data_IF_579909242761
#
_entry.id   IF_579909242761
#
_cell.length_a   1.000
_cell.length_b   1.000
_cell.length_c   1.000
_cell.angle_alpha   90.00
_cell.angle_beta   90.00
_cell.angle_gamma   90.00
#
_symmetry.space_group_name_H-M   'P 1'
#
loop_
_entity.id
_entity.type
_entity.pdbx_description
1 polymer ?
#
# COMPACT_ATOMS: atom_id res chain seq x y z
N UNK A 1 9.58 44.36 -8.09
CA UNK A 1 10.48 42.66 -7.65
C UNK A 1 9.46 41.62 -8.42
N UNK A 2 10.70 41.14 -9.18
CA UNK A 2 10.09 39.74 -9.60
C UNK A 2 11.60 38.80 -9.37
N UNK A 3 11.01 37.87 -8.38
CA UNK A 3 11.36 36.90 -7.83
C UNK A 3 10.48 35.75 -7.47
N UNK A 4 9.36 35.32 -8.09
CA UNK A 4 8.16 34.41 -8.47
C UNK A 4 8.21 33.17 -9.13
N UNK A 5 8.49 32.53 -9.41
CA UNK A 5 8.74 31.71 -10.34
C UNK A 5 9.58 30.21 -10.76
N UNK A 6 10.70 30.74 -10.17
CA UNK A 6 11.69 29.44 -9.56
C UNK A 6 11.31 28.42 -8.78
N UNK A 7 10.30 29.38 -7.58
CA UNK A 7 10.67 28.23 -6.28
C UNK A 7 9.29 26.99 -6.95
N UNK A 8 8.82 27.45 -7.34
CA UNK A 8 7.58 26.45 -7.47
C UNK A 8 7.40 25.40 -8.57
N UNK A 9 8.47 24.92 -9.36
CA UNK A 9 9.26 23.87 -10.09
C UNK A 9 9.97 23.30 -9.48
N UNK A 10 10.92 23.91 -8.48
CA UNK A 10 11.56 22.80 -7.64
C UNK A 10 10.75 22.38 -6.53
N UNK A 11 9.94 23.00 -5.76
CA UNK A 11 8.89 22.66 -5.25
C UNK A 11 8.07 21.09 -5.67
N UNK A 12 7.47 21.43 -6.84
CA UNK A 12 6.77 20.65 -8.14
C UNK A 12 7.77 19.21 -8.32
N UNK A 13 8.67 19.45 -8.30
CA UNK A 13 9.51 18.25 -8.91
C UNK A 13 10.01 17.13 -7.59
N UNK A 14 10.46 18.25 -6.43
CA UNK A 14 10.30 17.40 -5.00
C UNK A 14 9.14 16.77 -4.48
N UNK A 15 7.86 17.07 -4.92
CA UNK A 15 6.62 16.58 -4.72
C UNK A 15 6.54 15.06 -5.30
N UNK A 16 6.67 15.58 -6.89
CA UNK A 16 6.83 14.21 -7.75
C UNK A 16 7.62 12.75 -6.81
N UNK A 17 8.85 13.29 -7.10
CA UNK A 17 9.93 12.39 -6.90
C UNK A 17 9.85 11.88 -5.40
N UNK A 18 9.04 12.42 -4.58
CA UNK A 18 8.90 11.73 -3.20
C UNK A 18 7.64 11.03 -3.45
N UNK A 19 6.38 10.94 -4.73
CA UNK A 19 5.22 9.83 -4.16
C UNK A 19 5.82 9.05 -5.17
N UNK A 20 6.83 9.08 -6.04
CA UNK A 20 7.52 8.29 -7.10
C UNK A 20 8.59 7.08 -6.28
N UNK A 21 9.05 7.70 -5.16
CA UNK A 21 9.40 6.94 -4.38
C UNK A 21 9.28 5.95 -2.95
N UNK A 22 7.42 6.76 -3.13
CA UNK A 22 7.17 6.06 -1.96
C UNK A 22 6.00 4.80 -1.99
N UNK A 23 5.97 5.01 -3.80
CA UNK A 23 5.09 4.43 -4.72
C UNK A 23 6.03 2.65 -4.79
N UNK A 24 7.38 3.20 -5.40
CA UNK A 24 7.99 2.04 -5.75
C UNK A 24 8.57 1.24 -4.25
N UNK A 25 8.89 2.06 -2.89
CA UNK A 25 8.91 1.35 -1.79
C UNK A 25 7.66 0.37 -1.51
N UNK A 26 6.79 1.04 -1.43
CA UNK A 26 5.34 -0.15 -1.32
C UNK A 26 5.26 -1.27 -2.33
N UNK A 27 5.58 -1.20 -3.96
CA UNK A 27 5.52 -1.98 -4.92
C UNK A 27 6.53 -3.28 -4.34
N UNK A 28 7.96 -2.79 -3.77
CA UNK A 28 8.49 -4.22 -3.76
C UNK A 28 8.63 -4.60 -2.42
N UNK A 29 7.70 -4.05 -1.23
CA UNK A 29 7.33 -4.95 -0.32
C UNK A 29 6.46 -5.74 -0.89
N UNK A 30 5.23 -5.50 -1.54
CA UNK A 30 4.35 -6.51 -1.72
C UNK A 30 5.06 -7.55 -2.49
N UNK A 31 6.44 -7.30 -3.06
CA UNK A 31 6.79 -8.13 -3.81
C UNK A 31 7.77 -9.10 -2.97
N UNK A 32 8.16 -8.72 -1.93
CA UNK A 32 9.32 -9.36 -0.59
C UNK A 32 7.69 -10.55 -0.49
N UNK A 33 7.33 -10.02 0.20
CA UNK A 33 6.05 -10.95 1.09
C UNK A 33 5.73 -11.96 0.07
N UNK A 34 5.64 -11.86 -1.20
CA UNK A 34 4.76 -12.97 -1.92
C UNK A 34 5.67 -13.90 -2.33
N UNK A 35 7.48 -13.70 -2.57
CA UNK A 35 8.36 -14.32 -2.44
C UNK A 35 8.46 -15.04 -1.24
N UNK A 36 8.53 -14.29 0.07
CA UNK A 36 8.73 -15.06 1.12
C UNK A 36 7.78 -16.22 1.43
N UNK A 37 6.71 -16.42 0.96
CA UNK A 37 5.75 -16.97 1.13
C UNK A 37 5.96 -18.65 0.03
N UNK A 38 6.84 -18.33 -0.98
CA UNK A 38 7.27 -19.03 -1.91
C UNK A 38 8.71 -19.79 -1.67
N UNK A 39 9.76 -19.20 -0.98
CA UNK A 39 11.36 -19.34 -0.65
C UNK A 39 11.66 -20.85 -1.15
N UNK A 40 10.92 -21.96 -0.58
CA UNK A 40 10.88 -23.16 -0.06
C UNK A 40 10.76 -24.17 -1.81
N UNK A 41 9.72 -23.54 -3.00
CA UNK A 41 9.82 -23.48 -4.02
C UNK A 41 10.81 -23.39 -4.96
N UNK A 42 10.56 -24.24 -6.24
CA UNK A 42 11.25 -23.94 -7.41
C UNK A 42 11.53 -22.82 -7.66
N UNK A 43 12.33 -22.16 -8.64
CA UNK A 43 12.71 -21.05 -9.27
C UNK A 43 11.50 -20.57 -10.28
N UNK A 44 10.64 -21.64 -10.53
CA UNK A 44 9.76 -21.32 -12.20
C UNK A 44 8.67 -21.03 -10.98
N UNK A 45 8.35 -21.63 -10.01
CA UNK A 45 6.93 -21.31 -9.01
C UNK A 45 7.20 -19.79 -8.41
N UNK A 46 8.29 -19.53 -8.06
CA UNK A 46 8.51 -18.53 -7.27
C UNK A 46 8.56 -17.01 -8.45
N UNK A 47 8.63 -17.65 -9.03
CA UNK A 47 8.88 -16.23 -10.90
C UNK A 47 7.41 -16.35 -11.10
N UNK A 48 6.19 -17.15 -11.11
CA UNK A 48 5.05 -17.32 -11.88
C UNK A 48 4.24 -16.29 -10.93
N UNK A 49 4.41 -16.81 -9.17
CA UNK A 49 3.40 -16.81 -7.97
C UNK A 49 4.21 -15.08 -8.22
N UNK A 50 5.10 -14.44 -8.22
CA UNK A 50 5.27 -13.23 -7.81
C UNK A 50 5.10 -12.47 -8.99
N UNK A 51 4.89 -12.81 -10.02
CA UNK A 51 4.57 -11.98 -11.19
C UNK A 51 3.04 -11.48 -10.74
N UNK A 52 1.98 -12.83 -10.72
CA UNK A 52 0.74 -12.68 -10.80
C UNK A 52 0.80 -11.85 -10.14
N UNK A 53 0.88 -12.18 -8.37
CA UNK A 53 0.62 -11.19 -7.28
C UNK A 53 0.75 -9.89 -7.50
N UNK A 54 2.02 -9.56 -8.49
CA UNK A 54 2.26 -8.12 -9.01
C UNK A 54 1.54 -7.62 -9.27
N UNK A 55 1.20 -7.97 -10.64
CA UNK A 55 0.06 -7.94 -11.53
C UNK A 55 -1.11 -7.70 -10.70
N UNK A 56 -1.75 -8.49 -9.79
CA UNK A 56 -2.87 -8.38 -8.98
C UNK A 56 -3.01 -7.43 -8.17
N UNK A 57 -1.88 -6.48 -7.29
CA UNK A 57 -1.63 -5.97 -6.65
C UNK A 57 -1.60 -4.63 -7.39
N UNK A 58 -1.19 -4.21 -8.25
CA UNK A 58 -0.93 -3.56 -9.23
C UNK A 58 -2.74 -3.05 -9.69
N UNK A 59 -3.42 -3.96 -9.90
CA UNK A 59 -4.46 -3.67 -10.74
C UNK A 59 -5.87 -3.72 -9.69
N UNK A 60 -5.35 -4.14 -8.45
CA UNK A 60 -6.21 -4.16 -7.42
C UNK A 60 -6.13 -2.84 -6.96
N UNK A 61 -5.03 -2.39 -6.45
CA UNK A 61 -5.06 -1.23 -5.70
C UNK A 61 -5.14 0.04 -6.76
N UNK A 62 -4.69 0.36 -7.87
CA UNK A 62 -5.23 1.53 -8.56
C UNK A 62 -6.55 1.39 -9.22
N UNK A 63 -7.43 0.27 -9.35
CA UNK A 63 -8.18 -0.01 -9.88
C UNK A 63 -9.19 0.29 -8.54
N UNK A 64 -9.11 -0.18 -7.27
CA UNK A 64 -9.97 0.75 -6.79
C UNK A 64 -9.78 1.65 -6.23
N UNK A 65 -8.80 2.57 -5.94
CA UNK A 65 -8.75 3.88 -6.31
C UNK A 65 -8.77 4.63 -7.21
N UNK A 66 -8.84 4.34 -8.35
CA UNK A 66 -9.93 4.87 -9.61
C UNK A 66 -11.46 4.67 -9.43
N UNK A 67 -11.77 3.61 -8.92
CA UNK A 67 -13.48 3.24 -8.74
C UNK A 67 -13.85 4.47 -7.57
N UNK A 68 -12.93 4.69 -6.50
CA UNK A 68 -13.27 5.83 -5.44
C UNK A 68 -13.41 7.18 -5.76
N UNK A 69 -12.55 7.42 -6.45
CA UNK A 69 -12.21 9.06 -7.11
C UNK A 69 -13.57 9.04 -8.37
N UNK A 70 -13.64 8.31 -9.04
CA UNK A 70 -14.75 8.22 -10.23
C UNK A 70 -16.19 8.09 -9.01
N UNK A 71 -16.20 7.41 -8.01
CA UNK A 71 -17.65 7.53 -7.42
C UNK A 71 -17.52 9.11 -7.15
N UNK A 72 -16.72 9.65 -6.51
CA UNK A 72 -16.55 11.03 -5.79
C UNK A 72 -17.08 12.40 -6.93
N UNK A 73 -16.58 12.24 -8.39
CA UNK A 73 -16.51 12.88 -9.41
C UNK A 73 -18.12 12.94 -9.74
N UNK A 74 -18.43 11.74 -9.61
CA UNK A 74 -19.75 11.13 -9.59
C UNK A 74 -20.86 12.02 -8.98
N UNK A 75 -20.33 11.90 -7.77
CA UNK A 75 -21.18 12.64 -6.80
C UNK A 75 -21.55 14.31 -7.11
N UNK A 76 -20.00 14.92 -7.23
CA UNK A 76 -20.19 16.17 -7.55
C UNK A 76 -21.19 16.06 -9.08
N UNK A 77 -20.84 15.56 -9.84
CA UNK A 77 -21.72 15.60 -11.43
C UNK A 77 -23.61 15.54 -10.78
N UNK A 78 -23.52 14.63 -10.29
CA UNK A 78 -25.22 14.63 -9.98
C UNK A 78 -25.54 15.76 -8.64
N UNK A 79 -24.88 16.13 -8.17
CA UNK A 79 -25.15 17.59 -7.31
C UNK A 79 -25.20 18.79 -8.32
N UNK A 80 -24.55 19.05 -9.04
CA UNK A 80 -24.59 20.36 -10.05
C UNK A 80 -25.58 19.81 -11.25
N UNK A 81 -26.38 18.65 -11.66
CA UNK A 81 -27.30 18.37 -12.47
C UNK A 81 -28.86 18.44 -11.52
N UNK A 82 -28.74 18.54 -10.29
CA UNK A 82 -30.15 18.52 -9.38
C UNK A 82 -30.53 19.54 -8.97
N UNK A 83 -31.98 19.84 -8.68
CA UNK A 83 -32.59 20.85 -8.26
C UNK A 83 -32.02 21.48 -6.71
N UNK A 84 -31.91 22.45 -6.34
CA UNK A 84 -31.39 22.84 -5.09
C UNK A 84 -31.58 22.06 -3.48
N UNK A 85 -32.72 21.71 -4.25
CA UNK A 85 -33.69 20.40 -2.45
C UNK A 85 -33.87 19.34 -2.71
N UNK A 86 -33.41 18.44 -4.03
CA UNK A 86 -33.73 17.25 -4.73
C UNK A 86 -32.83 15.98 -2.96
N UNK A 87 -33.65 14.98 -3.02
CA UNK A 87 -32.83 14.07 -2.33
C UNK A 87 -31.61 13.50 -2.74
N UNK A 88 -31.69 13.58 -4.09
CA UNK A 88 -30.17 13.44 -5.35
C UNK A 88 -28.96 14.27 -5.16
N UNK A 89 -29.16 15.76 -4.53
CA UNK A 89 -28.45 16.71 -4.03
C UNK A 89 -27.55 16.43 -3.05
N UNK A 90 -28.95 15.76 -1.91
CA UNK A 90 -28.01 15.52 -1.10
C UNK A 90 -27.68 14.03 -0.76
N UNK A 91 -27.88 13.29 -1.49
CA UNK A 91 -27.04 11.83 -1.62
C UNK A 91 -25.67 12.32 -2.53
N UNK A 92 -25.59 13.15 -3.36
CA UNK A 92 -24.38 13.91 -3.63
C UNK A 92 -22.99 14.58 -2.71
N UNK A 93 -24.13 15.27 -1.67
CA UNK A 93 -23.41 16.28 -1.12
C UNK A 93 -22.59 14.84 0.46
N UNK A 94 -23.03 14.18 0.35
CA UNK A 94 -23.00 12.81 1.24
C UNK A 94 -21.67 11.96 0.64
N UNK A 95 -21.77 11.71 -0.35
CA UNK A 95 -20.69 10.65 -1.41
C UNK A 95 -19.37 11.43 -1.55
N UNK A 96 -19.39 13.12 -1.67
CA UNK A 96 -18.49 13.82 -1.80
C UNK A 96 -17.43 14.06 -0.10
N UNK A 97 -18.53 14.05 0.79
CA UNK A 97 -18.08 14.80 2.27
C UNK A 97 -17.45 12.98 2.69
N UNK A 98 -17.82 11.93 2.00
CA UNK A 98 -17.72 10.90 2.55
C UNK A 98 -16.20 10.34 1.86
N UNK A 99 -15.78 10.63 1.22
CA UNK A 99 -14.44 11.01 0.50
C UNK A 99 -13.24 11.00 1.37
N UNK A 100 -13.16 12.41 2.01
CA UNK A 100 -12.01 13.00 2.66
C UNK A 100 -11.74 11.36 4.05
N UNK A 101 -12.81 11.04 4.32
CA UNK A 101 -13.01 10.13 5.21
C UNK A 101 -12.65 8.83 5.05
N UNK A 102 -12.96 8.30 4.02
CA UNK A 102 -12.53 6.94 3.43
C UNK A 102 -10.61 7.23 2.89
N UNK A 103 -10.56 8.15 2.82
CA UNK A 103 -8.40 8.52 2.19
C UNK A 103 -8.10 8.09 4.35
N UNK A 104 -9.13 9.19 4.67
CA UNK A 104 -8.11 8.75 6.25
C UNK A 104 -8.63 7.20 6.64
N UNK A 105 -9.50 6.43 6.36
CA UNK A 105 -9.60 5.10 6.82
C UNK A 105 -8.61 4.32 6.10
N UNK A 106 -8.43 4.63 4.73
CA UNK A 106 -7.72 3.71 3.81
C UNK A 106 -5.90 4.17 4.39
N UNK A 107 -5.92 5.25 4.77
CA UNK A 107 -4.48 5.61 5.31
C UNK A 107 -4.13 4.70 7.08
N UNK A 108 -5.52 5.24 7.56
CA UNK A 108 -5.01 4.84 9.31
C UNK A 108 -4.97 2.59 8.94
N UNK A 109 -5.65 2.09 8.40
CA UNK A 109 -5.35 0.68 7.80
C UNK A 109 -4.37 0.22 7.43
N UNK A 110 -3.71 1.61 5.97
CA UNK A 110 -2.71 0.98 5.51
C UNK A 110 -1.74 1.25 6.79
N UNK A 111 -1.50 2.08 7.61
CA UNK A 111 -0.64 2.46 8.68
C UNK A 111 -0.18 0.98 9.42
N UNK A 112 -1.71 0.32 10.20
CA UNK A 112 -1.77 -0.75 10.60
C UNK A 112 -0.89 -2.04 10.38
N UNK A 113 -1.32 -2.24 8.49
CA UNK A 113 -0.82 -3.28 7.76
C UNK A 113 0.25 -3.57 8.14
N UNK A 114 0.77 -1.67 8.06
CA UNK A 114 2.95 -2.03 7.68
C UNK A 114 3.27 -1.97 9.00
N UNK A 115 2.51 -1.77 10.23
CA UNK A 115 2.87 -1.85 11.59
C UNK A 115 2.79 -3.26 11.73
N UNK A 116 1.68 -4.34 11.77
CA UNK A 116 1.18 -5.40 11.93
C UNK A 116 2.32 -6.37 10.89
N UNK A 117 2.57 -6.46 9.97
CA UNK A 117 3.55 -6.71 9.24
C UNK A 117 5.10 -7.14 9.90
N UNK A 118 5.22 -5.75 10.11
CA UNK A 118 6.96 -5.31 10.60
C UNK A 118 7.03 -6.42 12.16
N UNK A 119 5.67 -5.94 12.72
CA UNK A 119 5.68 -6.93 14.25
C UNK A 119 5.96 -8.04 14.06
N UNK A 120 4.82 -9.00 13.17
CA UNK A 120 5.10 -10.19 12.81
C UNK A 120 6.20 -10.73 12.19
N UNK A 121 6.85 -9.93 11.42
CA UNK A 121 8.40 -10.34 10.66
C UNK A 121 9.19 -10.63 12.33
N UNK A 122 9.05 -9.88 12.62
CA UNK A 122 10.65 -9.22 14.42
C UNK A 122 10.24 -10.45 15.29
N UNK A 123 8.96 -10.95 15.35
CA UNK A 123 8.38 -12.15 16.32
C UNK A 123 8.60 -13.54 15.84
N UNK A 124 8.78 -13.66 14.10
CA UNK A 124 9.50 -14.49 13.19
C UNK A 124 10.58 -15.12 13.92
N UNK A 125 11.54 -13.76 13.42
CA UNK A 125 12.88 -13.78 13.41
C UNK A 125 13.90 -13.95 14.37
N UNK A 126 12.73 -13.65 15.93
CA UNK A 126 13.03 -14.06 17.29
C UNK A 126 13.08 -14.71 17.29
N UNK A 127 12.21 -15.90 16.92
CA UNK A 127 11.76 -17.31 17.53
C UNK A 127 12.55 -18.17 16.69
N UNK A 128 13.17 -17.64 15.27
CA UNK A 128 14.26 -18.54 14.64
C UNK A 128 15.48 -18.12 15.61
N UNK A 129 16.20 -17.36 15.32
CA UNK A 129 17.12 -17.38 16.26
C UNK A 129 17.43 -17.64 17.74
N UNK A 130 16.04 -17.87 18.51
CA UNK A 130 15.94 -18.97 19.95
C UNK A 130 15.93 -20.43 19.29
N UNK A 131 15.01 -20.43 18.52
CA UNK A 131 15.32 -22.19 18.22
C UNK A 131 16.39 -22.95 17.56
N UNK A 132 17.43 -22.21 16.72
CA UNK A 132 18.03 -22.05 16.44
C UNK A 132 19.37 -22.26 17.23
N UNK A 133 19.39 -21.32 18.26
CA UNK A 133 20.06 -21.32 19.71
C UNK A 133 19.92 -22.75 20.65
N UNK A 134 18.55 -23.28 20.79
CA UNK A 134 18.61 -24.53 21.60
C UNK A 134 19.18 -25.72 20.78
N UNK A 135 18.57 -25.54 19.61
CA UNK A 135 19.15 -26.83 18.31
C UNK A 135 20.82 -26.84 18.81
N UNK A 136 21.68 -25.82 19.04
CA UNK A 136 22.75 -26.16 19.06
C UNK A 136 23.78 -26.38 20.48
N UNK A 137 22.46 -26.24 21.52
CA UNK A 137 22.33 -26.83 22.79
C UNK A 137 22.59 -28.35 22.74
N UNK A 138 22.28 -29.03 21.68
CA UNK A 138 21.57 -30.74 22.10
C UNK A 138 22.44 -31.42 20.70
N UNK A 139 22.68 -30.16 20.04
CA UNK A 139 23.66 -31.04 18.99
C UNK A 139 25.44 -31.11 19.77
N UNK A 140 25.39 -32.41 20.75
CA UNK A 140 26.94 -32.61 20.45
C UNK A 140 27.62 -32.62 19.55
N UNK A 141 29.01 -31.88 20.34
CA UNK A 141 30.12 -31.71 19.03
C UNK A 141 30.50 -32.80 18.68
N UNK A 142 30.88 -32.88 17.21
CA UNK A 142 31.28 -34.38 16.84
C UNK A 142 33.12 -34.50 16.88
N UNK A 143 32.75 -35.18 18.28
CA UNK A 143 34.45 -35.49 18.45
C UNK A 143 35.01 -36.17 17.35
N UNK A 144 36.42 -35.40 16.41
CA UNK A 144 36.80 -36.19 15.80
C UNK A 144 37.71 -36.85 16.01
#
# INVERSE_FOLDING_TARGET
VVAETTDDRDAEKTKVKSAVTTDFILSVEIVIIALGSVLDKSLTIQILTVSVVALLATVGVYGIVALIVRMDDAGLSLMKKSPEKGLLNSIGNLLVKALPWIIKLLAFVGTIALLAEYRGWSVVEAKERVYRNYQSLFEKPKVQ
#
